data_IF_534497511219
#
_entry.id   IF_534497511219
#
_cell.length_a   1.000
_cell.length_b   1.000
_cell.length_c   1.000
_cell.angle_alpha   90.00
_cell.angle_beta   90.00
_cell.angle_gamma   90.00
#
_symmetry.space_group_name_H-M   'P 1'
#
loop_
_entity.id
_entity.type
_entity.pdbx_description
1 polymer ?
2 non-polymer ?
3 water ?
#
# COMPACT_ATOMS: atom_id res chain seq x y z
N UNK A 4 -1.82 17.23 -31.87
CA UNK A 4 -2.43 17.64 -30.61
C UNK A 4 -2.73 16.40 -29.78
N UNK A 5 -2.06 16.27 -28.63
CA UNK A 5 -2.00 14.98 -27.98
C UNK A 5 -2.60 15.01 -26.57
N UNK A 6 -3.22 13.92 -26.14
CA UNK A 6 -3.96 13.92 -24.87
C UNK A 6 -3.04 13.86 -23.67
N UNK A 7 -3.52 14.24 -22.48
CA UNK A 7 -2.75 13.98 -21.25
C UNK A 7 -2.36 12.51 -21.12
N UNK A 8 -1.21 12.27 -20.51
CA UNK A 8 -0.68 10.92 -20.33
C UNK A 8 -0.39 10.71 -18.85
N UNK A 9 -1.01 9.70 -18.26
CA UNK A 9 -0.74 9.37 -16.87
C UNK A 9 0.66 8.77 -16.73
N UNK A 10 1.29 9.03 -15.58
CA UNK A 10 2.63 8.53 -15.35
C UNK A 10 2.68 7.02 -15.24
N UNK A 11 1.57 6.40 -14.82
CA UNK A 11 1.42 4.95 -14.84
C UNK A 11 0.13 4.62 -15.56
N UNK A 12 0.13 3.53 -16.32
CA UNK A 12 -1.11 3.06 -16.93
C UNK A 12 -2.03 2.39 -15.91
N UNK A 13 -1.48 1.96 -14.76
CA UNK A 13 -2.22 1.11 -13.83
C UNK A 13 -1.74 1.45 -12.43
N UNK A 14 -2.60 2.08 -11.64
CA UNK A 14 -2.30 2.44 -10.27
C UNK A 14 -2.90 1.40 -9.35
N UNK A 15 -2.09 0.84 -8.47
CA UNK A 15 -2.53 -0.15 -7.50
C UNK A 15 -2.37 0.43 -6.11
N UNK A 16 -3.40 0.28 -5.28
CA UNK A 16 -3.32 0.73 -3.91
C UNK A 16 -4.12 -0.20 -3.01
N UNK A 17 -4.15 0.15 -1.73
CA UNK A 17 -4.89 -0.62 -0.76
C UNK A 17 -5.46 0.27 0.32
N UNK A 18 -6.45 -0.26 1.02
CA UNK A 18 -6.96 0.34 2.24
C UNK A 18 -7.15 -0.77 3.25
N UNK A 19 -6.95 -0.44 4.52
CA UNK A 19 -7.27 -1.40 5.56
C UNK A 19 -8.74 -1.28 5.95
N UNK A 20 -9.25 -2.35 6.57
CA UNK A 20 -10.64 -2.37 7.00
C UNK A 20 -10.96 -1.20 7.91
N UNK A 21 -9.98 -0.71 8.66
CA UNK A 21 -10.22 0.37 9.62
C UNK A 21 -9.83 1.74 9.08
N UNK A 22 -9.72 1.90 7.76
CA UNK A 22 -9.37 3.20 7.20
C UNK A 22 -10.45 4.22 7.53
N UNK A 23 -10.02 5.43 7.90
CA UNK A 23 -10.96 6.49 8.16
C UNK A 23 -11.51 7.11 6.89
N UNK A 24 -12.67 7.75 7.04
CA UNK A 24 -13.28 8.45 5.92
C UNK A 24 -12.33 9.49 5.35
N UNK A 25 -12.22 9.50 4.02
CA UNK A 25 -11.39 10.45 3.29
C UNK A 25 -9.90 10.27 3.59
N UNK A 26 -9.50 9.04 3.93
CA UNK A 26 -8.09 8.72 4.07
C UNK A 26 -7.42 8.74 2.70
N UNK A 27 -6.17 9.17 2.67
CA UNK A 27 -5.39 9.16 1.43
C UNK A 27 -5.13 7.73 0.99
N UNK A 28 -5.37 7.44 -0.29
CA UNK A 28 -5.11 6.11 -0.82
C UNK A 28 -3.87 6.15 -1.69
N UNK A 29 -3.90 6.99 -2.72
CA UNK A 29 -2.74 7.17 -3.58
C UNK A 29 -2.98 8.43 -4.40
N UNK A 30 -1.91 8.93 -5.02
CA UNK A 30 -1.98 10.13 -5.84
C UNK A 30 -1.66 9.78 -7.29
N UNK A 31 -2.48 10.29 -8.20
CA UNK A 31 -2.24 10.11 -9.62
C UNK A 31 -1.78 11.44 -10.21
N UNK A 32 -1.12 11.36 -11.36
CA UNK A 32 -0.66 12.56 -12.06
C UNK A 32 -0.58 12.26 -13.55
N UNK A 33 -1.11 13.19 -14.36
CA UNK A 33 -0.98 13.14 -15.81
C UNK A 33 -0.34 14.44 -16.30
N UNK A 34 0.40 14.34 -17.40
CA UNK A 34 1.05 15.49 -18.00
C UNK A 34 0.84 15.48 -19.51
N UNK A 35 1.00 16.66 -20.11
CA UNK A 35 1.04 16.80 -21.55
C UNK A 35 2.36 16.27 -22.11
N UNK A 36 2.26 15.34 -23.07
CA UNK A 36 3.41 14.71 -23.72
C UNK A 36 4.37 15.70 -24.36
N UNK A 37 3.89 16.83 -24.86
CA UNK A 37 4.75 17.74 -25.62
C UNK A 37 5.37 18.83 -24.77
N UNK A 38 4.64 19.33 -23.76
CA UNK A 38 5.12 20.43 -22.93
C UNK A 38 5.48 20.03 -21.51
N UNK A 39 5.06 18.85 -21.06
CA UNK A 39 5.21 18.49 -19.67
C UNK A 39 4.26 19.19 -18.74
N UNK A 40 3.34 20.00 -19.25
CA UNK A 40 2.44 20.77 -18.41
C UNK A 40 1.46 19.85 -17.69
N UNK A 41 1.09 20.24 -16.47
CA UNK A 41 0.05 19.52 -15.74
C UNK A 41 -0.74 20.46 -14.81
N UNK A 42 -0.57 21.77 -14.91
CA UNK A 42 -1.15 22.71 -13.97
C UNK A 42 -2.65 22.88 -14.12
N UNK A 43 -3.22 22.43 -15.23
CA UNK A 43 -4.64 22.62 -15.49
C UNK A 43 -5.40 21.30 -15.59
N UNK A 44 -4.80 20.21 -15.12
CA UNK A 44 -5.44 18.91 -15.25
C UNK A 44 -6.56 18.76 -14.24
N UNK A 45 -7.73 18.35 -14.73
CA UNK A 45 -8.86 18.01 -13.86
C UNK A 45 -8.98 16.49 -13.80
N UNK A 46 -8.91 15.94 -12.59
CA UNK A 46 -8.97 14.50 -12.38
C UNK A 46 -10.37 14.08 -11.96
N UNK A 47 -10.84 12.95 -12.50
CA UNK A 47 -12.13 12.38 -12.16
C UNK A 47 -12.00 10.86 -12.11
N UNK A 48 -12.85 10.23 -11.29
CA UNK A 48 -12.90 8.77 -11.20
C UNK A 48 -14.14 8.26 -11.94
N UNK A 49 -14.00 7.10 -12.56
CA UNK A 49 -15.12 6.40 -13.17
C UNK A 49 -15.25 5.06 -12.43
N UNK A 50 -16.24 4.98 -11.54
CA UNK A 50 -16.44 3.86 -10.61
C UNK A 50 -17.80 3.24 -10.91
N UNK A 51 -17.91 1.92 -10.93
CA UNK A 51 -19.21 1.28 -11.15
C UNK A 51 -20.15 1.56 -9.99
N UNK A 52 -21.45 1.34 -10.18
CA UNK A 52 -22.41 1.60 -9.10
C UNK A 52 -22.12 0.74 -7.88
N UNK A 53 -22.23 1.37 -6.70
CA UNK A 53 -22.08 0.69 -5.42
C UNK A 53 -23.41 0.80 -4.67
N UNK A 54 -23.76 -0.25 -3.93
CA UNK A 54 -25.04 -0.29 -3.23
C UNK A 54 -25.12 0.80 -2.17
N UNK A 55 -26.36 1.09 -1.75
CA UNK A 55 -26.65 1.90 -0.57
C UNK A 55 -26.18 3.35 -0.66
N UNK A 56 -25.99 3.87 -1.87
CA UNK A 56 -25.55 5.24 -2.02
C UNK A 56 -24.09 5.47 -1.67
N UNK A 57 -23.32 4.42 -1.44
CA UNK A 57 -21.89 4.60 -1.21
C UNK A 57 -21.18 4.91 -2.53
N UNK A 58 -20.10 5.68 -2.43
CA UNK A 58 -19.40 6.13 -3.61
C UNK A 58 -18.02 5.54 -3.77
N UNK A 59 -17.52 4.81 -2.77
CA UNK A 59 -16.24 4.16 -2.86
C UNK A 59 -15.06 5.06 -2.59
N UNK A 60 -14.73 5.90 -3.57
CA UNK A 60 -13.58 6.78 -3.51
C UNK A 60 -13.93 8.09 -4.20
N UNK A 61 -13.21 9.16 -3.84
CA UNK A 61 -13.22 10.42 -4.55
C UNK A 61 -11.80 10.76 -4.96
N UNK A 62 -11.67 11.67 -5.91
CA UNK A 62 -10.36 12.25 -6.24
C UNK A 62 -10.45 13.77 -6.12
N UNK A 63 -9.43 14.36 -5.51
CA UNK A 63 -9.30 15.81 -5.51
C UNK A 63 -9.05 16.29 -6.94
N UNK A 64 -9.97 17.11 -7.45
CA UNK A 64 -10.01 17.41 -8.87
C UNK A 64 -8.69 17.98 -9.39
N UNK A 65 -8.03 18.81 -8.59
CA UNK A 65 -6.84 19.50 -9.10
C UNK A 65 -5.55 19.08 -8.42
N UNK A 66 -5.56 18.05 -7.57
CA UNK A 66 -4.33 17.53 -7.01
C UNK A 66 -4.08 16.07 -7.36
N UNK A 67 -5.11 15.34 -7.80
CA UNK A 67 -4.97 13.93 -8.10
C UNK A 67 -4.97 13.00 -6.91
N UNK A 68 -5.26 13.49 -5.70
CA UNK A 68 -5.27 12.63 -4.52
C UNK A 68 -6.57 11.83 -4.47
N UNK A 69 -6.45 10.51 -4.51
CA UNK A 69 -7.60 9.62 -4.34
C UNK A 69 -7.77 9.33 -2.85
N UNK A 70 -8.99 9.52 -2.35
CA UNK A 70 -9.32 9.33 -0.95
C UNK A 70 -10.53 8.40 -0.83
N UNK A 71 -10.63 7.72 0.32
CA UNK A 71 -11.78 6.88 0.57
C UNK A 71 -13.04 7.74 0.76
N UNK A 72 -14.19 7.21 0.35
CA UNK A 72 -15.46 7.87 0.54
C UNK A 72 -16.48 7.00 1.28
N UNK A 73 -16.02 5.89 1.85
CA UNK A 73 -16.87 4.99 2.63
C UNK A 73 -15.97 4.23 3.59
N UNK A 74 -16.58 3.62 4.59
CA UNK A 74 -15.86 2.73 5.50
C UNK A 74 -15.77 1.32 4.92
N UNK A 75 -14.77 0.58 5.40
CA UNK A 75 -14.46 -0.74 4.86
C UNK A 75 -14.49 -1.83 5.93
N UNK A 76 -15.30 -1.64 6.96
CA UNK A 76 -15.40 -2.63 8.05
C UNK A 76 -15.76 -3.99 7.49
N UNK A 77 -15.01 -5.01 7.91
CA UNK A 77 -15.22 -6.41 7.56
C UNK A 77 -15.04 -6.71 6.09
N UNK A 78 -14.40 -5.83 5.33
CA UNK A 78 -14.33 -5.99 3.88
C UNK A 78 -12.98 -6.49 3.38
N UNK A 79 -12.20 -7.12 4.24
CA UNK A 79 -10.97 -7.76 3.78
C UNK A 79 -11.25 -8.62 2.55
N UNK A 80 -10.44 -8.41 1.50
CA UNK A 80 -10.45 -9.07 0.20
C UNK A 80 -11.40 -8.45 -0.82
N UNK A 81 -12.23 -7.49 -0.40
CA UNK A 81 -12.96 -6.72 -1.39
C UNK A 81 -11.98 -5.99 -2.29
N UNK A 82 -12.41 -5.72 -3.52
CA UNK A 82 -11.56 -5.03 -4.48
C UNK A 82 -12.39 -4.09 -5.34
N UNK A 83 -11.76 -2.97 -5.69
CA UNK A 83 -12.41 -1.92 -6.46
C UNK A 83 -11.57 -1.65 -7.69
N UNK A 84 -12.06 -2.09 -8.85
CA UNK A 84 -11.43 -1.79 -10.13
C UNK A 84 -12.19 -0.65 -10.76
N UNK A 85 -11.49 0.43 -11.06
CA UNK A 85 -12.10 1.62 -11.65
C UNK A 85 -11.10 2.33 -12.54
N UNK A 86 -11.52 3.44 -13.13
CA UNK A 86 -10.65 4.25 -13.94
C UNK A 86 -10.51 5.63 -13.34
N UNK A 87 -9.39 6.27 -13.66
CA UNK A 87 -9.18 7.68 -13.39
C UNK A 87 -8.93 8.36 -14.73
N UNK A 88 -9.49 9.54 -14.91
CA UNK A 88 -9.27 10.31 -16.11
C UNK A 88 -8.68 11.66 -15.75
N UNK A 89 -7.91 12.22 -16.68
CA UNK A 89 -7.36 13.56 -16.54
C UNK A 89 -7.74 14.33 -17.79
N UNK A 90 -8.34 15.52 -17.62
CA UNK A 90 -8.78 16.34 -18.73
C UNK A 90 -8.08 17.67 -18.62
N UNK A 91 -7.34 18.05 -19.67
CA UNK A 91 -6.55 19.28 -19.62
C UNK A 91 -7.46 20.51 -19.65
N UNK A 92 -6.84 21.67 -19.39
CA UNK A 92 -7.54 22.96 -19.53
C UNK A 92 -8.80 23.01 -18.65
N UNK A 93 -8.69 22.50 -17.43
CA UNK A 93 -9.77 22.55 -16.45
C UNK A 93 -11.04 21.85 -16.93
N UNK A 94 -10.88 20.79 -17.74
CA UNK A 94 -11.99 20.07 -18.29
C UNK A 94 -12.30 20.38 -19.73
N UNK A 95 -11.72 21.45 -20.29
CA UNK A 95 -12.05 21.91 -21.63
C UNK A 95 -11.16 21.31 -22.71
N UNK A 96 -10.08 20.62 -22.34
CA UNK A 96 -9.14 20.06 -23.29
C UNK A 96 -9.31 18.56 -23.44
N UNK A 97 -8.26 17.93 -24.00
CA UNK A 97 -8.27 16.49 -24.23
C UNK A 97 -8.11 15.72 -22.91
N UNK A 98 -8.42 14.42 -22.98
CA UNK A 98 -8.45 13.57 -21.80
C UNK A 98 -7.56 12.35 -21.99
N UNK A 99 -6.93 11.92 -20.90
CA UNK A 99 -6.28 10.63 -20.84
C UNK A 99 -6.87 9.79 -19.70
N UNK A 100 -6.48 8.53 -19.65
CA UNK A 100 -7.06 7.59 -18.70
C UNK A 100 -6.01 6.62 -18.17
N UNK A 101 -6.30 6.09 -16.98
CA UNK A 101 -5.52 5.03 -16.39
C UNK A 101 -6.47 4.14 -15.59
N UNK A 102 -6.05 2.90 -15.37
CA UNK A 102 -6.82 1.99 -14.55
C UNK A 102 -6.35 2.08 -13.10
N UNK A 103 -7.26 1.80 -12.18
CA UNK A 103 -6.96 1.79 -10.76
C UNK A 103 -7.49 0.50 -10.14
N UNK A 104 -6.72 -0.09 -9.23
CA UNK A 104 -7.17 -1.19 -8.40
C UNK A 104 -6.93 -0.81 -6.94
N UNK A 105 -7.96 -0.87 -6.10
CA UNK A 105 -7.79 -0.73 -4.65
C UNK A 105 -8.30 -1.98 -3.98
N UNK A 106 -7.45 -2.62 -3.19
CA UNK A 106 -7.78 -3.85 -2.48
C UNK A 106 -7.88 -3.57 -0.99
N UNK A 107 -8.85 -4.22 -0.33
CA UNK A 107 -9.07 -4.06 1.12
C UNK A 107 -8.34 -5.16 1.85
N UNK A 108 -7.58 -4.79 2.89
CA UNK A 108 -6.77 -5.70 3.67
C UNK A 108 -7.04 -5.50 5.16
N UNK A 109 -6.45 -6.37 5.98
CA UNK A 109 -6.33 -6.11 7.41
C UNK A 109 -4.98 -6.65 7.90
N UNK A 110 -4.78 -6.70 9.21
CA UNK A 110 -3.48 -7.07 9.74
C UNK A 110 -3.05 -8.49 9.37
N UNK A 111 -4.00 -9.36 8.99
CA UNK A 111 -3.67 -10.71 8.53
C UNK A 111 -2.88 -10.70 7.23
N UNK A 112 -2.84 -9.57 6.53
CA UNK A 112 -2.14 -9.44 5.27
C UNK A 112 -0.78 -8.76 5.41
N UNK A 113 -0.38 -8.39 6.62
CA UNK A 113 0.71 -7.42 6.77
C UNK A 113 1.94 -8.06 7.41
N UNK A 114 3.07 -7.37 7.22
CA UNK A 114 4.32 -7.67 7.90
C UNK A 114 4.90 -6.37 8.43
N UNK A 115 5.66 -6.45 9.51
CA UNK A 115 6.28 -5.29 10.15
C UNK A 115 7.78 -5.32 9.87
N UNK A 116 8.26 -4.30 9.15
CA UNK A 116 9.69 -4.10 8.93
C UNK A 116 10.21 -3.25 10.08
N UNK A 117 11.18 -3.78 10.85
CA UNK A 117 11.70 -3.10 12.03
C UNK A 117 13.07 -2.52 11.69
N UNK A 118 13.24 -1.21 11.88
CA UNK A 118 14.47 -0.53 11.53
C UNK A 118 15.03 0.21 12.74
N UNK A 119 16.35 0.39 12.73
CA UNK A 119 17.03 1.08 13.83
C UNK A 119 17.16 2.58 13.60
N UNK A 120 16.23 3.18 12.87
CA UNK A 120 16.17 4.63 12.64
C UNK A 120 14.78 5.12 13.03
N UNK A 121 14.63 6.41 13.28
CA UNK A 121 13.35 6.92 13.79
C UNK A 121 12.28 6.89 12.72
N UNK A 122 11.01 6.83 13.12
CA UNK A 122 9.91 6.82 12.13
C UNK A 122 9.89 8.05 11.24
N UNK A 123 10.34 9.20 11.74
CA UNK A 123 10.37 10.40 10.91
C UNK A 123 11.34 10.26 9.75
N UNK A 124 12.46 9.56 9.94
CA UNK A 124 13.38 9.33 8.82
C UNK A 124 12.72 8.44 7.79
N UNK A 125 12.13 7.33 8.23
CA UNK A 125 11.48 6.41 7.31
C UNK A 125 10.38 7.11 6.55
N UNK A 126 9.57 7.90 7.24
CA UNK A 126 8.46 8.61 6.59
C UNK A 126 8.97 9.62 5.56
N UNK A 127 10.05 10.33 5.88
CA UNK A 127 10.55 11.35 4.96
C UNK A 127 11.01 10.74 3.65
N UNK A 128 11.54 9.53 3.68
CA UNK A 128 12.08 8.89 2.49
C UNK A 128 11.19 7.76 1.99
N UNK A 129 9.90 7.76 2.39
CA UNK A 129 9.06 6.59 2.16
C UNK A 129 8.86 6.29 0.69
N UNK A 130 8.81 7.31 -0.18
CA UNK A 130 8.60 7.04 -1.60
C UNK A 130 9.75 6.23 -2.19
N UNK A 131 10.98 6.63 -1.87
CA UNK A 131 12.15 5.91 -2.38
C UNK A 131 12.24 4.51 -1.76
N UNK A 132 11.93 4.38 -0.47
CA UNK A 132 11.99 3.07 0.17
C UNK A 132 10.93 2.13 -0.39
N UNK A 133 9.71 2.63 -0.63
CA UNK A 133 8.65 1.79 -1.20
C UNK A 133 9.05 1.29 -2.58
N UNK A 134 9.67 2.16 -3.39
CA UNK A 134 10.10 1.72 -4.72
C UNK A 134 11.13 0.60 -4.65
N UNK A 135 12.02 0.64 -3.65
CA UNK A 135 12.97 -0.46 -3.49
C UNK A 135 12.26 -1.74 -3.11
N UNK A 136 11.34 -1.65 -2.14
CA UNK A 136 10.58 -2.83 -1.75
C UNK A 136 9.79 -3.40 -2.93
N UNK A 137 9.19 -2.52 -3.75
CA UNK A 137 8.46 -2.96 -4.94
C UNK A 137 9.32 -3.83 -5.82
N UNK A 138 10.58 -3.42 -6.03
CA UNK A 138 11.47 -4.16 -6.91
C UNK A 138 11.67 -5.59 -6.42
N UNK A 139 11.87 -5.78 -5.12
CA UNK A 139 12.11 -7.13 -4.60
C UNK A 139 10.86 -7.98 -4.66
N UNK A 140 9.69 -7.41 -4.35
CA UNK A 140 8.47 -8.19 -4.42
C UNK A 140 8.12 -8.52 -5.87
N UNK A 141 8.30 -7.56 -6.78
CA UNK A 141 7.96 -7.76 -8.18
C UNK A 141 8.85 -8.80 -8.85
N UNK A 142 10.07 -9.03 -8.34
CA UNK A 142 10.88 -10.12 -8.86
C UNK A 142 10.20 -11.47 -8.63
N UNK A 143 9.45 -11.60 -7.54
CA UNK A 143 8.75 -12.84 -7.22
C UNK A 143 7.34 -12.88 -7.77
N UNK A 144 6.63 -11.77 -7.70
CA UNK A 144 5.26 -11.69 -8.21
C UNK A 144 5.19 -10.49 -9.14
N UNK A 145 5.31 -10.68 -10.45
CA UNK A 145 5.32 -9.53 -11.37
C UNK A 145 4.05 -8.70 -11.24
N UNK A 146 4.24 -7.38 -11.25
CA UNK A 146 3.13 -6.45 -11.18
C UNK A 146 2.59 -6.17 -9.79
N UNK A 147 3.08 -6.87 -8.76
CA UNK A 147 2.60 -6.63 -7.40
C UNK A 147 3.04 -5.24 -6.92
N UNK A 148 2.34 -4.72 -5.92
CA UNK A 148 2.59 -3.37 -5.43
C UNK A 148 2.64 -3.38 -3.91
N UNK A 149 3.73 -2.89 -3.33
CA UNK A 149 3.83 -2.76 -1.89
C UNK A 149 3.08 -1.51 -1.46
N UNK A 150 2.32 -1.64 -0.38
CA UNK A 150 1.59 -0.53 0.20
C UNK A 150 2.00 -0.39 1.67
N UNK A 151 2.17 0.86 2.09
CA UNK A 151 2.53 1.17 3.47
C UNK A 151 1.24 1.38 4.26
N UNK A 152 1.03 0.54 5.29
CA UNK A 152 -0.11 0.73 6.19
C UNK A 152 0.16 1.82 7.22
N UNK A 153 1.34 1.79 7.85
CA UNK A 153 1.63 2.78 8.88
C UNK A 153 3.13 2.83 9.11
N UNK A 154 3.58 3.96 9.65
CA UNK A 154 4.96 4.17 10.06
C UNK A 154 4.92 4.67 11.50
N UNK A 155 5.52 3.90 12.41
CA UNK A 155 5.43 4.27 13.81
C UNK A 155 6.67 3.93 14.59
N UNK A 156 6.63 4.23 15.88
CA UNK A 156 7.71 3.83 16.77
C UNK A 156 7.84 2.32 16.78
N UNK A 157 9.03 1.84 17.14
CA UNK A 157 9.25 0.42 17.28
C UNK A 157 8.48 -0.10 18.50
N UNK A 158 7.61 -1.07 18.26
CA UNK A 158 6.84 -1.70 19.33
C UNK A 158 7.65 -2.84 19.92
N UNK A 159 7.58 -2.97 21.24
CA UNK A 159 8.32 -4.02 21.94
C UNK A 159 7.70 -4.19 23.33
N UNK A 160 8.33 -5.01 24.15
CA UNK A 160 7.77 -5.33 25.45
C UNK A 160 6.65 -6.35 25.37
N UNK A 161 5.91 -6.46 26.46
CA UNK A 161 4.84 -7.45 26.56
C UNK A 161 3.72 -7.13 25.57
N UNK A 162 3.40 -8.10 24.72
CA UNK A 162 2.39 -7.94 23.66
C UNK A 162 2.71 -6.77 22.74
N UNK A 163 3.99 -6.41 22.64
CA UNK A 163 4.44 -5.31 21.79
C UNK A 163 3.72 -3.99 22.15
N UNK A 164 3.63 -3.73 23.45
CA UNK A 164 2.86 -2.61 23.98
C UNK A 164 3.70 -1.37 24.28
N UNK A 165 5.02 -1.46 24.23
CA UNK A 165 5.90 -0.33 24.48
C UNK A 165 6.35 0.29 23.16
N UNK A 166 6.66 1.58 23.19
CA UNK A 166 7.01 2.34 22.00
C UNK A 166 8.38 2.99 22.15
N UNK A 167 9.26 2.72 21.18
CA UNK A 167 10.63 3.24 21.15
C UNK A 167 10.73 4.14 19.91
N UNK A 168 10.71 5.46 20.13
CA UNK A 168 10.67 6.42 19.04
C UNK A 168 12.03 6.68 18.40
N UNK A 169 13.11 6.06 18.88
CA UNK A 169 14.40 6.11 18.22
C UNK A 169 14.53 5.06 17.12
N UNK A 170 13.59 4.13 17.04
CA UNK A 170 13.56 3.06 16.05
C UNK A 170 12.17 3.05 15.43
N UNK A 171 11.92 2.13 14.48
CA UNK A 171 10.74 2.28 13.64
C UNK A 171 10.12 0.94 13.27
N UNK A 172 8.80 0.86 13.40
CA UNK A 172 8.01 -0.22 12.83
C UNK A 172 7.32 0.31 11.57
N UNK A 173 7.63 -0.30 10.43
CA UNK A 173 7.04 0.05 9.15
C UNK A 173 6.15 -1.11 8.75
N UNK A 174 4.83 -0.91 8.79
CA UNK A 174 3.89 -1.98 8.53
C UNK A 174 3.48 -1.91 7.07
N UNK A 175 3.65 -3.04 6.35
CA UNK A 175 3.43 -3.06 4.91
C UNK A 175 2.61 -4.28 4.50
N UNK A 176 2.08 -4.21 3.29
CA UNK A 176 1.47 -5.35 2.64
C UNK A 176 1.72 -5.20 1.14
N UNK A 177 1.33 -6.19 0.36
CA UNK A 177 1.54 -6.11 -1.09
C UNK A 177 0.32 -6.65 -1.80
N UNK A 178 -0.12 -5.95 -2.84
CA UNK A 178 -1.32 -6.30 -3.60
C UNK A 178 -0.90 -6.94 -4.92
N UNK A 179 -1.53 -8.07 -5.24
CA UNK A 179 -1.27 -8.81 -6.47
C UNK A 179 -2.43 -8.55 -7.42
N UNK A 180 -2.21 -7.85 -8.54
CA UNK A 180 -3.32 -7.59 -9.47
C UNK A 180 -3.85 -8.83 -10.18
N UNK A 181 -3.13 -9.96 -10.16
CA UNK A 181 -3.69 -11.16 -10.76
C UNK A 181 -4.80 -11.74 -9.90
N UNK A 182 -4.74 -11.54 -8.58
CA UNK A 182 -5.73 -12.11 -7.66
C UNK A 182 -6.66 -11.07 -7.07
N UNK A 183 -6.38 -9.78 -7.26
CA UNK A 183 -7.18 -8.70 -6.68
C UNK A 183 -7.25 -8.77 -5.17
N UNK A 184 -6.19 -9.28 -4.54
CA UNK A 184 -6.10 -9.31 -3.08
C UNK A 184 -4.62 -9.25 -2.70
N UNK A 185 -4.36 -9.24 -1.41
CA UNK A 185 -2.99 -9.17 -0.92
C UNK A 185 -2.25 -10.49 -1.15
N UNK A 186 -0.92 -10.37 -1.30
CA UNK A 186 -0.04 -11.53 -1.24
C UNK A 186 -0.10 -12.11 0.16
N UNK A 187 -0.05 -13.44 0.25
CA UNK A 187 -0.02 -14.11 1.55
C UNK A 187 1.10 -13.52 2.41
N UNK A 188 0.78 -13.24 3.68
CA UNK A 188 1.76 -12.55 4.53
C UNK A 188 3.02 -13.37 4.74
N UNK A 189 2.92 -14.70 4.74
CA UNK A 189 4.10 -15.53 4.92
C UNK A 189 4.94 -15.62 3.65
N UNK A 190 4.32 -15.47 2.48
CA UNK A 190 5.09 -15.32 1.26
C UNK A 190 5.79 -13.96 1.23
N UNK A 191 5.08 -12.90 1.64
CA UNK A 191 5.71 -11.60 1.75
C UNK A 191 6.90 -11.65 2.71
N UNK A 192 6.76 -12.33 3.84
CA UNK A 192 7.90 -12.48 4.73
C UNK A 192 9.08 -13.13 4.01
N UNK A 193 8.81 -14.23 3.30
CA UNK A 193 9.91 -14.93 2.62
C UNK A 193 10.57 -14.04 1.57
N UNK A 194 9.79 -13.23 0.85
CA UNK A 194 10.37 -12.36 -0.17
C UNK A 194 11.32 -11.35 0.45
N UNK A 195 10.92 -10.77 1.59
CA UNK A 195 11.72 -9.70 2.19
C UNK A 195 12.85 -10.25 3.05
N UNK A 196 12.55 -11.24 3.89
CA UNK A 196 13.56 -11.80 4.78
C UNK A 196 14.66 -12.51 4.00
N UNK A 197 14.30 -13.19 2.91
CA UNK A 197 15.28 -13.88 2.10
C UNK A 197 16.24 -12.96 1.37
N UNK A 198 15.85 -11.71 1.15
CA UNK A 198 16.69 -10.73 0.50
C UNK A 198 17.11 -9.60 1.45
N UNK A 199 17.09 -9.87 2.76
CA UNK A 199 17.23 -8.80 3.75
C UNK A 199 18.56 -8.08 3.60
N UNK A 200 19.63 -8.82 3.28
CA UNK A 200 20.93 -8.19 3.16
C UNK A 200 21.03 -7.33 1.91
N UNK A 201 20.38 -7.75 0.81
CA UNK A 201 20.34 -6.92 -0.38
C UNK A 201 19.47 -5.70 -0.18
N UNK A 202 18.32 -5.84 0.50
CA UNK A 202 17.47 -4.68 0.76
C UNK A 202 18.21 -3.68 1.63
N UNK A 203 18.95 -4.18 2.63
CA UNK A 203 19.65 -3.27 3.53
C UNK A 203 20.71 -2.45 2.79
N UNK A 204 21.41 -3.07 1.85
CA UNK A 204 22.41 -2.31 1.09
C UNK A 204 21.74 -1.25 0.23
N UNK A 205 20.60 -1.58 -0.39
CA UNK A 205 19.84 -0.59 -1.14
C UNK A 205 19.31 0.54 -0.25
N UNK A 206 18.94 0.23 0.99
CA UNK A 206 18.45 1.23 1.93
C UNK A 206 19.54 2.15 2.47
N UNK A 207 20.82 1.81 2.26
CA UNK A 207 21.90 2.56 2.90
C UNK A 207 21.94 4.03 2.51
N UNK A 208 21.80 4.43 1.24
CA UNK A 208 21.78 5.86 0.92
C UNK A 208 20.71 6.65 1.64
N UNK A 209 19.65 5.99 2.09
CA UNK A 209 18.51 6.63 2.72
C UNK A 209 18.55 6.54 4.24
N UNK A 210 19.04 5.43 4.79
CA UNK A 210 19.11 5.26 6.23
C UNK A 210 20.36 5.88 6.86
N UNK A 211 21.41 6.09 6.09
CA UNK A 211 22.66 6.60 6.63
C UNK A 211 23.51 5.51 7.26
N UNK A 212 24.71 5.89 7.67
CA UNK A 212 25.66 4.94 8.23
C UNK A 212 25.09 4.28 9.47
N UNK A 213 25.18 2.95 9.53
CA UNK A 213 24.69 2.19 10.66
C UNK A 213 23.21 1.87 10.64
N UNK A 214 22.44 2.48 9.73
CA UNK A 214 21.01 2.23 9.65
C UNK A 214 20.72 0.97 8.85
N UNK A 215 19.76 0.18 9.34
CA UNK A 215 19.41 -1.05 8.67
C UNK A 215 18.07 -1.55 9.18
N UNK A 216 17.44 -2.40 8.37
CA UNK A 216 16.34 -3.22 8.85
C UNK A 216 16.90 -4.27 9.79
N UNK A 217 16.31 -4.36 10.99
CA UNK A 217 16.72 -5.35 11.98
C UNK A 217 16.03 -6.69 11.78
N UNK A 218 14.74 -6.68 11.45
CA UNK A 218 14.02 -7.94 11.26
C UNK A 218 12.68 -7.62 10.59
N UNK A 219 12.04 -8.67 10.11
CA UNK A 219 10.65 -8.63 9.65
C UNK A 219 9.85 -9.48 10.63
N UNK A 220 8.72 -8.96 11.10
CA UNK A 220 7.91 -9.69 12.06
C UNK A 220 6.44 -9.61 11.69
N UNK A 221 5.67 -10.56 12.25
CA UNK A 221 4.23 -10.59 12.02
C UNK A 221 3.53 -9.69 13.04
N UNK A 222 2.55 -8.90 12.60
CA UNK A 222 1.84 -8.00 13.53
C UNK A 222 1.29 -8.76 14.73
N UNK A 223 1.31 -8.09 15.89
CA UNK A 223 0.76 -8.69 17.09
C UNK A 223 -0.72 -8.99 16.94
N UNK A 224 -1.44 -8.23 16.10
CA UNK A 224 -2.86 -8.48 15.90
C UNK A 224 -3.14 -9.89 15.40
N UNK A 225 -2.21 -10.49 14.66
CA UNK A 225 -2.44 -11.83 14.12
C UNK A 225 -2.53 -12.85 15.25
N UNK A 226 -1.77 -12.66 16.32
CA UNK A 226 -1.85 -13.57 17.47
C UNK A 226 -3.17 -13.40 18.22
N UNK A 227 -3.66 -12.16 18.32
CA UNK A 227 -4.96 -11.93 18.93
C UNK A 227 -6.08 -12.61 18.16
N UNK A 228 -5.95 -12.69 16.83
CA UNK A 228 -7.00 -13.29 16.01
C UNK A 228 -7.06 -14.81 16.23
N UNK A 229 -5.90 -15.45 16.40
CA UNK A 229 -5.90 -16.89 16.65
C UNK A 229 -6.47 -17.21 18.03
N UNK A 230 -6.15 -16.39 19.03
CA UNK A 230 -6.69 -16.61 20.37
C UNK A 230 -8.21 -16.50 20.38
N UNK A 231 -8.79 -15.73 19.47
CA UNK A 231 -10.22 -15.65 19.39
C UNK A 231 -10.78 -16.78 18.53
N UNK A 232 -9.93 -17.60 17.94
CA UNK A 232 -10.38 -18.71 17.13
C UNK A 232 -10.87 -18.35 15.76
N UNK A 233 -10.42 -17.22 15.21
CA UNK A 233 -10.91 -16.70 13.94
C UNK A 233 -9.90 -16.96 12.84
N UNK A 234 -10.42 -17.14 11.61
CA UNK A 234 -9.63 -17.25 10.39
C UNK A 234 -8.69 -18.45 10.39
N UNK A 235 -8.95 -19.46 11.22
CA UNK A 235 -8.07 -20.60 11.34
C UNK A 235 -8.37 -21.64 10.26
N UNK A 236 -7.32 -22.17 9.66
CA UNK A 236 -7.47 -23.18 8.63
C UNK A 236 -6.17 -23.93 8.43
N UNK A 237 -6.17 -24.79 7.41
CA UNK A 237 -4.99 -25.58 7.08
C UNK A 237 -3.91 -24.70 6.47
N UNK A 238 -2.66 -24.97 6.84
CA UNK A 238 -1.49 -24.37 6.22
C UNK A 238 -0.47 -25.47 5.95
N UNK A 239 0.42 -25.20 4.99
CA UNK A 239 1.31 -26.24 4.50
C UNK A 239 2.54 -26.39 5.38
N UNK A 240 2.90 -27.65 5.66
CA UNK A 240 4.09 -27.96 6.42
C UNK A 240 3.92 -28.00 7.92
N UNK A 241 2.71 -27.76 8.43
CA UNK A 241 2.49 -27.69 9.86
C UNK A 241 1.17 -28.35 10.23
N UNK A 242 1.08 -28.77 11.50
CA UNK A 242 -0.17 -29.21 12.08
C UNK A 242 -0.83 -28.13 12.93
N UNK A 243 -0.12 -27.05 13.23
CA UNK A 243 -0.68 -25.94 13.99
C UNK A 243 -1.49 -25.04 13.07
N UNK A 244 -2.65 -24.59 13.58
CA UNK A 244 -3.54 -23.76 12.79
C UNK A 244 -3.10 -22.31 12.87
N UNK A 245 -3.09 -21.64 11.71
CA UNK A 245 -2.61 -20.27 11.61
C UNK A 245 -3.68 -19.40 10.96
N UNK A 246 -3.89 -18.17 11.43
CA UNK A 246 -4.94 -17.31 10.83
C UNK A 246 -4.68 -17.04 9.35
N UNK A 247 -5.76 -17.07 8.58
CA UNK A 247 -5.74 -16.95 7.13
C UNK A 247 -5.55 -15.49 6.73
X LIG B 1 -1.91 10.31 0.78
X LIG B 1 -1.14 10.02 -0.52
X LIG B 1 -0.65 8.57 -0.57
X LIG B 1 0.08 8.20 0.72
X LIG B 1 -0.83 8.50 1.91
X LIG B 1 -0.15 8.14 3.22
X LIG B 1 -0.04 10.92 -0.66
X LIG B 1 0.22 8.41 -1.70
X LIG B 1 0.43 6.82 0.72
X LIG B 1 -1.17 9.89 1.92
X LIG B 1 -0.92 8.67 4.31
#
# INVERSE_FOLDING_TARGET
QYDDHPPVFQKKFYIGGVSEDARMFASVLRVKATDRDTGNYSAMAYRLIIPPIKEGKEGFVVETYTGLIKTAMLFHNMRRSYFKFQVIATDDYGKGLSGKADVLVSVVNQLDMQVIVSNVPPTLVEKKIEDLTEILDRYVQEQIPGAKVVVESIGARRHGDAYSLEDYSKCDLTVYAIDPQTNRAIDRNELFKFLDGKLLDINKDFQPYYGEGGRILEIRTPEAVTSIKKRGESLGYTEGASRLVPR
MAN C1 C2 C3 C4 C5 C6 O2 O3 O4 O5 O6
#
